data_IF_476492006725
#
_entry.id   IF_476492006725
#
_cell.length_a   1.000
_cell.length_b   1.000
_cell.length_c   1.000
_cell.angle_alpha   90.00
_cell.angle_beta   90.00
_cell.angle_gamma   90.00
#
_symmetry.space_group_name_H-M   'P 1'
#
loop_
_entity.id
_entity.type
_entity.pdbx_description
1 polymer ?
#
# COMPACT_ATOMS: atom_id res chain seq x y z
N UNK A 1 -14.77 -23.82 3.71
CA UNK A 1 -15.08 -22.88 2.27
C UNK A 1 -14.43 -23.28 1.05
N UNK A 2 -15.30 -23.70 0.27
CA UNK A 2 -14.71 -24.21 -1.18
C UNK A 2 -14.52 -22.50 -1.75
N UNK A 3 -12.83 -22.62 -2.92
CA UNK A 3 -12.58 -21.53 -3.74
C UNK A 3 -13.94 -20.78 -4.53
N UNK A 4 -14.42 -22.02 -5.03
CA UNK A 4 -16.24 -21.42 -5.61
C UNK A 4 -16.88 -20.54 -4.65
N UNK A 5 -17.28 -21.10 -3.48
CA UNK A 5 -18.00 -19.98 -2.29
C UNK A 5 -17.10 -18.67 -2.23
N UNK A 6 -15.78 -18.99 -2.14
CA UNK A 6 -15.44 -16.92 -1.96
C UNK A 6 -14.90 -16.47 -3.41
N UNK A 7 -15.28 -16.95 -3.97
CA UNK A 7 -15.40 -16.50 -5.88
C UNK A 7 -16.31 -16.02 -6.06
N UNK A 8 -17.67 -16.15 -5.51
CA UNK A 8 -18.80 -15.78 -5.80
C UNK A 8 -19.18 -14.53 -4.37
N UNK A 9 -18.06 -14.53 -3.10
CA UNK A 9 -18.65 -13.73 -2.46
C UNK A 9 -17.90 -12.60 -2.08
N UNK A 10 -16.54 -12.87 -2.45
CA UNK A 10 -15.72 -12.08 -2.43
C UNK A 10 -15.15 -11.73 -3.51
N UNK A 11 -15.21 -12.11 -4.59
CA UNK A 11 -14.27 -12.06 -6.26
C UNK A 11 -13.27 -12.34 -6.17
N UNK A 12 -12.70 -12.56 -7.88
CA UNK A 12 -11.48 -12.85 -8.28
C UNK A 12 -9.95 -12.79 -7.57
N UNK A 13 -9.77 -11.62 -7.16
CA UNK A 13 -9.29 -11.31 -6.14
C UNK A 13 -8.68 -11.83 -4.94
N UNK A 14 -9.88 -12.25 -4.23
CA UNK A 14 -9.46 -12.54 -3.08
C UNK A 14 -9.20 -14.03 -3.32
N UNK A 15 -9.56 -14.80 -4.37
CA UNK A 15 -9.95 -16.33 -4.43
C UNK A 15 -8.00 -15.95 -5.10
N UNK A 16 -7.10 -15.28 -6.16
CA UNK A 16 -5.98 -15.40 -6.30
C UNK A 16 -4.94 -15.19 -4.51
N UNK A 17 -5.04 -13.96 -4.07
CA UNK A 17 -4.63 -13.89 -3.02
C UNK A 17 -4.50 -14.92 -1.93
N UNK A 18 -5.83 -15.75 -1.50
CA UNK A 18 -5.47 -16.36 -0.81
C UNK A 18 -5.09 -18.17 -1.11
N UNK A 19 -5.04 -18.24 -2.54
CA UNK A 19 -4.19 -19.17 -3.56
C UNK A 19 -3.11 -18.78 -3.15
N UNK A 20 -2.12 -17.80 -3.47
CA UNK A 20 -1.07 -17.70 -3.26
C UNK A 20 -0.78 -17.82 -2.08
N UNK A 21 -1.83 -17.12 -1.01
CA UNK A 21 -0.74 -17.30 0.53
C UNK A 21 -1.13 -18.82 1.18
N UNK A 22 -1.71 -19.83 0.54
CA UNK A 22 -1.73 -21.08 0.38
C UNK A 22 0.00 -21.69 -0.28
N UNK A 23 0.20 -21.39 -1.37
CA UNK A 23 1.44 -21.62 -1.64
C UNK A 23 2.74 -21.29 -0.94
N UNK A 24 2.95 -19.92 -0.64
CA UNK A 24 3.78 -19.73 0.36
C UNK A 24 3.82 -20.47 1.41
N UNK A 25 2.32 -21.10 2.28
CA UNK A 25 2.70 -21.77 3.52
C UNK A 25 2.96 -23.30 3.27
N UNK A 26 2.54 -24.05 2.19
CA UNK A 26 3.00 -25.16 1.76
C UNK A 26 4.42 -24.93 1.29
N UNK A 27 5.18 -24.06 0.82
CA UNK A 27 6.61 -24.09 0.56
C UNK A 27 7.33 -23.63 1.65
N UNK A 28 6.48 -22.48 2.74
CA UNK A 28 7.43 -22.52 4.19
C UNK A 28 7.36 -23.64 5.31
N UNK A 29 5.90 -24.72 5.27
CA UNK A 29 6.37 -25.65 5.76
C UNK A 29 6.79 -27.20 5.28
N UNK A 30 7.61 -26.91 3.93
CA UNK A 30 8.81 -27.91 3.59
C UNK A 30 9.84 -27.65 4.05
N UNK A 31 9.86 -26.08 4.13
CA UNK A 31 11.51 -25.47 4.40
C UNK A 31 11.87 -25.85 5.69
N UNK A 32 10.66 -25.81 6.63
CA UNK A 32 10.71 -25.88 8.30
C UNK A 32 10.77 -27.30 8.47
N UNK A 33 9.90 -28.41 7.58
CA UNK A 33 10.54 -29.82 7.86
C UNK A 33 11.88 -29.95 7.49
N UNK A 34 12.72 -29.57 6.69
CA UNK A 34 14.05 -29.93 6.31
C UNK A 34 14.75 -29.17 6.85
N UNK A 35 14.68 -28.46 7.54
CA UNK A 35 15.30 -27.28 8.23
C UNK A 35 14.86 -27.94 9.53
N UNK A 36 14.19 -28.28 10.65
CA UNK A 36 14.20 -28.93 11.61
C UNK A 36 14.76 -31.03 11.44
N UNK A 37 15.05 -30.88 10.47
CA UNK A 37 14.90 -33.09 10.21
C UNK A 37 16.47 -32.75 9.64
N UNK A 38 17.09 -32.02 9.20
CA UNK A 38 18.84 -31.73 8.30
C UNK A 38 19.51 -30.76 9.82
N UNK A 39 18.90 -29.69 8.96
CA UNK A 39 20.06 -28.12 9.41
C UNK A 39 19.93 -28.13 11.00
N UNK A 40 19.36 -28.28 12.05
CA UNK A 40 19.15 -28.20 13.73
C UNK A 40 19.59 -29.46 14.04
N UNK A 41 19.14 -30.79 13.71
CA UNK A 41 20.59 -31.99 14.19
C UNK A 41 21.98 -31.39 13.86
N UNK A 42 22.60 -31.15 12.40
CA UNK A 42 23.84 -30.67 12.19
C UNK A 42 24.14 -29.52 13.18
N UNK A 43 23.50 -28.54 13.27
CA UNK A 43 24.20 -27.30 14.03
C UNK A 43 24.51 -27.56 15.74
N UNK A 44 23.38 -28.84 16.17
CA UNK A 44 23.67 -29.02 17.34
C UNK A 44 24.76 -30.37 17.16
N UNK A 45 25.48 -30.31 16.43
CA UNK A 45 26.69 -30.95 16.62
C UNK A 45 27.91 -30.24 16.66
N UNK A 46 27.56 -28.69 16.84
CA UNK A 46 28.53 -27.55 17.18
C UNK A 46 29.28 -27.60 18.15
N UNK A 47 30.49 -27.31 18.59
CA UNK A 47 30.66 -27.31 20.51
C UNK A 47 31.32 -25.83 20.51
N UNK A 48 31.35 -24.72 19.53
CA UNK A 48 31.62 -23.27 19.26
C UNK A 48 30.97 -22.56 19.98
N UNK A 49 29.69 -22.63 20.33
CA UNK A 49 28.98 -21.54 21.66
C UNK A 49 28.67 -22.19 22.81
N UNK A 50 28.60 -21.40 23.51
CA UNK A 50 28.32 -22.04 25.08
C UNK A 50 27.02 -22.01 25.44
N UNK A 51 27.02 -22.86 26.31
CA UNK A 51 26.09 -23.08 27.52
C UNK A 51 24.17 -23.31 26.68
N UNK A 52 23.96 -24.62 27.12
CA UNK A 52 22.34 -25.54 26.63
C UNK A 52 21.44 -24.75 26.25
N UNK A 53 21.47 -23.60 27.20
CA UNK A 53 20.24 -23.10 26.74
C UNK A 53 20.38 -21.92 25.44
N UNK A 54 21.91 -21.71 25.29
CA UNK A 54 21.71 -20.56 24.38
C UNK A 54 21.15 -20.69 22.92
N UNK A 55 20.57 -19.99 22.15
CA UNK A 55 19.72 -19.66 21.30
C UNK A 55 21.17 -20.18 19.53
N UNK A 56 22.20 -19.68 20.17
CA UNK A 56 23.32 -20.28 19.62
C UNK A 56 23.35 -21.34 19.25
N UNK A 57 23.04 -22.34 19.79
CA UNK A 57 23.63 -23.85 19.49
C UNK A 57 22.65 -24.02 18.30
N UNK A 58 21.50 -23.92 18.38
CA UNK A 58 20.57 -24.37 16.92
C UNK A 58 21.18 -23.30 15.22
N UNK A 59 22.00 -22.60 15.64
CA UNK A 59 22.34 -21.69 14.07
C UNK A 59 23.76 -22.10 13.85
N UNK A 60 23.76 -21.55 12.67
CA UNK A 60 25.16 -21.91 12.27
C UNK A 60 26.66 -21.59 12.80
N UNK A 61 26.86 -20.60 13.70
CA UNK A 61 27.42 -19.68 14.41
C UNK A 61 28.43 -21.32 15.25
N UNK A 62 27.28 -22.58 15.78
CA UNK A 62 28.06 -23.46 16.52
C UNK A 62 28.98 -24.28 15.82
N UNK A 63 28.82 -24.09 14.30
CA UNK A 63 30.15 -25.34 13.25
C UNK A 63 31.13 -24.73 13.22
N UNK A 64 32.11 -25.54 13.49
CA UNK A 64 33.36 -24.90 13.17
C UNK A 64 33.16 -24.51 11.81
N UNK A 65 34.25 -23.67 11.46
CA UNK A 65 34.76 -22.73 10.07
C UNK A 65 35.23 -23.41 9.29
N UNK A 66 35.84 -24.68 9.45
CA UNK A 66 36.44 -25.89 8.60
C UNK A 66 35.67 -27.25 8.25
N UNK A 67 34.55 -27.08 8.83
CA UNK A 67 33.63 -28.23 8.91
C UNK A 67 33.09 -28.31 7.76
N UNK A 68 33.32 -29.80 7.27
CA UNK A 68 32.47 -29.90 6.02
C UNK A 68 30.80 -30.07 6.07
N UNK A 69 30.25 -29.97 7.57
CA UNK A 69 28.58 -30.01 7.08
C UNK A 69 28.22 -28.53 6.82
N UNK A 70 29.49 -27.36 6.69
CA UNK A 70 28.43 -26.32 6.42
C UNK A 70 28.38 -26.22 4.72
N UNK A 71 28.79 -27.07 3.95
CA UNK A 71 28.18 -27.41 2.74
C UNK A 71 27.31 -27.79 2.85
N UNK A 72 26.28 -28.59 3.58
CA UNK A 72 25.01 -28.89 3.59
C UNK A 72 24.16 -27.51 3.81
N UNK A 73 24.63 -26.83 4.53
CA UNK A 73 23.85 -25.65 4.38
C UNK A 73 23.49 -24.54 3.36
N UNK A 74 24.83 -24.51 2.68
CA UNK A 74 25.05 -24.06 1.30
C UNK A 74 24.07 -24.71 0.08
N UNK A 75 24.63 -26.20 0.28
CA UNK A 75 24.08 -26.39 -0.85
C UNK A 75 21.95 -26.84 -0.47
N UNK A 76 21.77 -26.67 0.80
CA UNK A 76 19.92 -26.28 0.88
C UNK A 76 19.55 -25.06 0.46
N UNK A 77 20.41 -24.17 0.31
CA UNK A 77 20.14 -22.20 0.43
C UNK A 77 19.94 -22.25 -0.96
N UNK A 78 20.99 -23.40 -1.94
CA UNK A 78 21.26 -23.21 -3.76
C UNK A 78 19.75 -23.87 -3.85
N UNK A 79 19.61 -25.04 -3.26
CA UNK A 79 18.30 -25.72 -3.60
C UNK A 79 16.86 -25.07 -3.22
N UNK A 80 16.66 -24.55 -2.19
CA UNK A 80 15.32 -23.86 -1.75
C UNK A 80 14.70 -22.98 -2.83
N UNK A 81 15.87 -22.20 -3.73
CA UNK A 81 15.78 -21.03 -4.03
C UNK A 81 15.15 -21.33 -5.53
N UNK A 82 15.49 -22.92 -6.19
CA UNK A 82 14.40 -23.54 -7.47
C UNK A 82 13.32 -23.94 -6.91
N UNK A 83 13.35 -24.79 -6.01
CA UNK A 83 12.10 -25.21 -5.69
C UNK A 83 10.89 -24.23 -4.67
N UNK A 84 11.86 -22.60 -4.70
CA UNK A 84 10.71 -22.13 -4.16
C UNK A 84 10.02 -21.49 -5.57
N UNK A 85 10.89 -21.31 -6.85
CA UNK A 85 10.82 -20.91 -8.12
C UNK A 85 9.38 -22.17 -9.04
N UNK A 86 9.65 -23.06 -8.85
CA UNK A 86 8.58 -24.09 -9.06
C UNK A 86 6.92 -24.08 -8.67
N UNK A 87 7.35 -23.86 -7.60
CA UNK A 87 5.97 -24.11 -6.46
C UNK A 87 5.75 -22.74 -6.83
N UNK A 88 6.13 -21.40 -7.26
CA UNK A 88 5.48 -20.51 -7.91
C UNK A 88 5.34 -19.73 -8.99
N UNK A 89 5.88 -20.79 -9.98
CA UNK A 89 5.67 -21.11 -10.88
C UNK A 89 4.63 -21.85 -11.30
N UNK A 90 4.30 -23.03 -10.56
CA UNK A 90 3.03 -23.60 -10.86
C UNK A 90 1.72 -23.04 -10.24
N UNK A 91 1.84 -22.23 -9.02
CA UNK A 91 0.72 -21.28 -8.78
C UNK A 91 0.42 -20.12 -9.78
N UNK A 92 1.60 -19.62 -10.57
CA UNK A 92 0.96 -18.45 -11.73
C UNK A 92 0.28 -18.96 -12.78
N UNK A 93 0.71 -20.50 -12.96
CA UNK A 93 0.31 -21.43 -14.41
C UNK A 93 -1.65 -22.13 -13.88
N UNK A 94 -1.30 -22.52 -12.47
CA UNK A 94 -2.86 -22.38 -11.63
C UNK A 94 -3.85 -21.39 -11.75
N UNK A 95 -2.86 -20.62 -12.11
CA UNK A 95 -3.90 -19.31 -12.05
C UNK A 95 -4.00 -18.86 -13.59
N UNK A 96 -5.06 -19.45 -13.63
CA UNK A 96 -6.04 -19.17 -14.73
C UNK A 96 -6.06 -17.82 -14.54
N UNK A 97 -5.74 -16.29 -15.21
CA UNK A 97 -6.25 -15.41 -15.21
C UNK A 97 -7.45 -15.63 -16.46
N UNK A 98 -8.78 -16.24 -15.88
CA UNK A 98 -9.45 -15.34 -16.58
C UNK A 98 -9.31 -14.19 -16.85
N UNK A 99 -8.97 -13.21 -17.91
CA UNK A 99 -9.39 -12.49 -18.26
C UNK A 99 -10.81 -12.38 -18.69
N UNK A 100 -11.58 -12.19 -17.58
CA UNK A 100 -12.53 -11.56 -17.72
C UNK A 100 -12.63 -10.80 -18.60
N UNK A 101 -13.35 -10.68 -19.79
CA UNK A 101 -13.34 -9.30 -20.67
C UNK A 101 -13.80 -8.30 -19.86
N UNK A 102 -13.99 -8.01 -18.75
CA UNK A 102 -14.19 -6.95 -17.72
C UNK A 102 -12.98 -6.26 -16.84
N UNK A 103 -11.94 -6.33 -18.00
CA UNK A 103 -11.00 -5.39 -17.56
C UNK A 103 -11.36 -4.07 -18.87
N UNK A 104 -11.84 -3.76 -19.89
CA UNK A 104 -11.93 -3.21 -20.53
C UNK A 104 -13.33 -2.39 -20.82
N UNK A 105 -13.00 -1.13 -20.01
CA UNK A 105 -14.51 -0.51 -19.57
C UNK A 105 -14.59 0.02 -21.25
N UNK A 106 -15.58 0.19 -21.67
CA UNK A 106 -15.90 0.32 -23.54
C UNK A 106 -15.27 1.91 -22.77
N UNK A 107 -15.55 2.58 -22.31
CA UNK A 107 -15.09 3.65 -21.48
C UNK A 107 -13.48 4.22 -21.13
N UNK A 108 -13.06 4.97 -21.75
CA UNK A 108 -11.74 5.74 -21.73
C UNK A 108 -11.48 7.03 -21.03
N UNK A 109 -10.91 7.24 -20.04
CA UNK A 109 -10.38 8.57 -19.00
C UNK A 109 -9.26 8.79 -20.03
N UNK A 110 -9.67 10.34 -20.86
CA UNK A 110 -8.26 11.04 -21.37
C UNK A 110 -8.65 12.26 -20.58
N UNK A 111 -6.86 12.52 -20.23
CA UNK A 111 -6.81 13.93 -19.53
C UNK A 111 -5.61 14.98 -20.37
N UNK A 112 -5.78 16.00 -20.00
CA UNK A 112 -4.72 17.02 -20.61
C UNK A 112 -5.53 17.21 -21.68
N UNK A 113 -7.23 17.54 -21.79
CA UNK A 113 -7.24 18.38 -22.66
C UNK A 113 -7.27 19.90 -22.34
N UNK A 114 -7.10 20.66 -23.64
CA UNK A 114 -7.32 21.97 -23.78
C UNK A 114 -8.38 22.64 -23.20
N UNK A 115 -8.51 23.27 -22.04
CA UNK A 115 -9.48 24.36 -21.40
C UNK A 115 -10.48 24.82 -22.01
N UNK A 116 -9.90 25.20 -23.66
CA UNK A 116 -11.03 25.55 -24.60
C UNK A 116 -12.15 24.63 -25.18
N UNK A 117 -12.35 23.23 -24.74
CA UNK A 117 -13.20 22.61 -25.38
C UNK A 117 -13.99 21.52 -24.39
N UNK A 118 -14.98 22.07 -23.50
CA UNK A 118 -15.07 21.10 -22.60
C UNK A 118 -16.91 21.76 -22.66
N UNK A 119 -17.69 20.70 -23.07
CA UNK A 119 -19.03 20.32 -23.20
C UNK A 119 -20.06 19.55 -22.39
N UNK A 120 -21.03 19.84 -21.69
CA UNK A 120 -21.40 20.02 -20.97
C UNK A 120 -22.65 19.13 -20.24
N UNK A 121 -23.13 18.13 -21.82
CA UNK A 121 -24.28 17.63 -21.55
C UNK A 121 -24.32 15.94 -20.50
N UNK A 122 -23.24 15.19 -20.32
CA UNK A 122 -23.43 14.28 -19.34
C UNK A 122 -23.49 14.49 -18.13
N UNK A 123 -22.91 15.52 -17.49
CA UNK A 123 -23.07 15.93 -15.90
C UNK A 123 -24.57 16.06 -15.18
N UNK A 124 -25.75 15.89 -16.26
CA UNK A 124 -26.63 16.40 -16.36
C UNK A 124 -27.46 15.48 -15.64
N UNK A 125 -27.25 14.44 -15.81
CA UNK A 125 -27.87 12.80 -16.36
C UNK A 125 -27.86 12.33 -14.73
N UNK A 126 -26.72 12.41 -14.14
CA UNK A 126 -26.52 11.98 -12.67
C UNK A 126 -27.65 12.69 -11.78
N UNK A 127 -27.26 13.45 -11.09
CA UNK A 127 -27.95 14.39 -10.42
C UNK A 127 -29.27 14.84 -10.31
N UNK A 128 -29.74 14.82 -11.98
CA UNK A 128 -31.40 14.54 -11.90
C UNK A 128 -31.92 13.49 -11.26
N UNK A 129 -31.62 12.39 -11.96
CA UNK A 129 -32.34 10.84 -11.84
C UNK A 129 -32.43 10.73 -10.12
N UNK A 130 -31.83 11.12 -8.61
CA UNK A 130 -32.49 10.87 -7.69
C UNK A 130 -33.04 11.45 -7.36
N UNK A 131 -33.38 13.05 -7.50
CA UNK A 131 -34.69 13.86 -6.61
C UNK A 131 -35.68 13.79 -7.85
N UNK A 132 -35.28 13.71 -8.75
CA UNK A 132 -36.27 13.54 -9.86
C UNK A 132 -37.41 11.86 -9.58
N UNK A 133 -37.31 11.08 -9.31
CA UNK A 133 -37.07 10.10 -8.75
C UNK A 133 -38.13 9.82 -8.23
N UNK A 134 -37.55 10.50 -6.95
CA UNK A 134 -38.33 10.70 -5.39
C UNK A 134 -39.78 11.80 -5.56
N UNK A 135 -39.66 12.78 -6.21
CA UNK A 135 -40.79 13.46 -6.97
C UNK A 135 -41.79 12.78 -7.95
N UNK A 136 -41.13 11.99 -8.62
CA UNK A 136 -41.75 11.60 -10.06
C UNK A 136 -42.73 10.14 -9.15
N UNK A 137 -41.98 9.63 -7.73
CA UNK A 137 -42.76 8.67 -7.32
C UNK A 137 -44.12 9.32 -6.33
N UNK A 138 -43.92 10.63 -5.99
CA UNK A 138 -44.98 11.23 -5.34
C UNK A 138 -45.91 11.45 -6.21
N UNK A 139 -46.05 11.79 -7.12
CA UNK A 139 -46.29 12.52 -8.18
C UNK A 139 -47.71 11.55 -8.82
N UNK A 140 -46.59 10.17 -8.97
CA UNK A 140 -47.40 8.84 -9.26
C UNK A 140 -48.48 8.77 -8.29
N UNK A 141 -47.96 8.57 -7.04
CA UNK A 141 -49.02 8.12 -6.02
C UNK A 141 -49.95 8.83 -5.82
N UNK A 142 -50.14 10.43 -6.02
CA UNK A 142 -51.16 11.26 -6.27
C UNK A 142 -52.25 11.07 -7.00
N UNK A 143 -51.70 10.75 -8.36
CA UNK A 143 -51.90 10.14 -9.63
C UNK A 143 -53.34 9.33 -9.31
N UNK A 144 -52.48 7.95 -8.92
CA UNK A 144 -53.10 7.03 -8.64
C UNK A 144 -54.46 6.63 -7.32
N UNK A 145 -53.63 7.31 -6.18
CA UNK A 145 -55.20 7.45 -5.02
C UNK A 145 -55.82 8.37 -4.81
N UNK A 146 -55.18 9.57 -5.33
CA UNK A 146 -55.92 10.89 -4.73
C UNK A 146 -55.30 11.72 -3.70
N UNK A 147 -54.53 10.93 -2.89
CA UNK A 147 -54.13 11.33 -1.95
C UNK A 147 -52.68 12.13 -2.17
N UNK A 148 -52.34 13.28 -1.69
CA UNK A 148 -51.33 13.69 -1.30
C UNK A 148 -50.35 13.01 -0.02
N UNK A 149 -48.59 12.65 -0.52
CA UNK A 149 -48.04 11.93 0.69
C UNK A 149 -47.94 13.24 1.45
N UNK A 150 -47.71 12.95 2.93
CA UNK A 150 -47.15 13.23 3.82
C UNK A 150 -45.62 12.54 4.31
N UNK A 151 -44.39 13.79 4.78
CA UNK A 151 -43.13 12.67 4.67
C UNK A 151 -42.60 13.49 6.12
N UNK A 152 -41.16 13.16 7.12
CA UNK A 152 -40.70 13.52 7.94
C UNK A 152 -39.07 14.16 7.46
N UNK A 153 -39.03 15.42 7.02
CA UNK A 153 -37.60 15.73 6.99
C UNK A 153 -36.29 15.70 7.74
N UNK A 154 -36.58 14.53 8.43
CA UNK A 154 -35.67 14.68 9.33
C UNK A 154 -34.51 12.79 9.31
N UNK A 155 -33.46 12.87 9.85
CA UNK A 155 -32.47 11.91 9.74
C UNK A 155 -33.54 10.72 10.45
N UNK A 156 -34.13 11.35 11.59
CA UNK A 156 -34.88 9.93 12.52
C UNK A 156 -36.75 9.78 12.11
N UNK A 157 -36.75 10.43 10.94
CA UNK A 157 -38.50 10.43 10.31
C UNK A 157 -38.92 9.37 10.69
N UNK A 158 -38.70 8.46 10.20
CA UNK A 158 -39.44 6.91 10.32
C UNK A 158 -38.74 5.78 12.00
N UNK A 159 -38.09 6.61 12.86
CA UNK A 159 -37.89 5.99 13.68
C UNK A 159 -38.23 6.78 15.09
N UNK A 160 -38.92 8.33 14.78
CA UNK A 160 -38.95 9.09 15.97
C UNK A 160 -41.17 8.84 15.72
N UNK A 161 -41.32 7.84 16.58
CA UNK A 161 -43.33 7.95 16.64
C UNK A 161 -43.71 8.82 17.96
N UNK A 162 -42.28 8.96 18.90
CA UNK A 162 -43.01 9.78 19.98
C UNK A 162 -42.37 11.39 20.24
N UNK A 163 -42.51 12.47 19.10
CA UNK A 163 -42.33 13.33 19.24
C UNK A 163 -43.22 14.29 18.15
N UNK A 164 -43.83 15.18 18.44
CA UNK A 164 -44.79 15.74 17.49
C UNK A 164 -43.93 16.46 16.87
N UNK A 165 -42.84 15.89 15.52
CA UNK A 165 -42.25 16.09 14.20
C UNK A 165 -43.25 16.50 13.36
N UNK A 166 -43.30 17.60 13.09
CA UNK A 166 -44.62 18.12 11.84
C UNK A 166 -43.68 17.46 10.89
N UNK A 167 -45.00 16.97 9.84
CA UNK A 167 -45.32 16.26 8.78
C UNK A 167 -45.03 17.28 7.85
N UNK A 168 -44.53 17.24 6.41
CA UNK A 168 -44.51 18.11 5.29
C UNK A 168 -45.11 17.30 4.13
N UNK A 169 -45.62 18.26 3.12
CA UNK A 169 -46.20 17.65 2.20
C UNK A 169 -44.74 17.03 1.17
N UNK A 170 -44.84 15.82 1.12
CA UNK A 170 -43.46 15.32 0.19
C UNK A 170 -43.38 16.11 -0.98
N UNK A 171 -44.75 16.27 -1.84
CA UNK A 171 -44.23 17.09 -3.18
C UNK A 171 -43.78 18.36 -3.17
N UNK A 172 -44.07 18.89 -2.19
CA UNK A 172 -44.03 20.19 -1.97
C UNK A 172 -42.47 20.58 -1.64
N UNK A 173 -42.15 19.58 -0.69
CA UNK A 173 -40.75 19.77 -0.13
C UNK A 173 -39.56 19.11 -1.54
N UNK A 174 -40.36 18.05 -1.73
CA UNK A 174 -38.84 17.69 -2.95
C UNK A 174 -39.08 18.75 -3.76
N UNK A 175 -39.76 19.64 -4.14
CA UNK A 175 -39.70 20.36 -5.48
C UNK A 175 -39.32 21.84 -5.14
N UNK A 176 -39.23 21.96 -4.05
CA UNK A 176 -38.50 22.55 -3.25
C UNK A 176 -36.81 22.67 -3.14
N UNK A 177 -36.35 21.23 -2.47
CA UNK A 177 -35.11 20.86 -2.49
C UNK A 177 -34.54 20.47 -4.18
N UNK A 178 -35.46 20.18 -5.05
CA UNK A 178 -34.63 20.29 -6.18
C UNK A 178 -34.78 21.80 -6.53
N UNK A 179 -35.56 22.55 -5.96
CA UNK A 179 -34.92 24.15 -6.52
C UNK A 179 -34.12 24.47 -5.63
N UNK A 180 -33.53 24.46 -4.52
CA UNK A 180 -32.27 24.88 -3.91
C UNK A 180 -31.10 23.72 -4.49
N UNK A 181 -31.29 22.84 -4.50
CA UNK A 181 -29.83 21.62 -5.46
C UNK A 181 -29.98 22.24 -6.58
N UNK A 182 -30.80 22.48 -7.46
CA UNK A 182 -30.72 23.51 -8.85
C UNK A 182 -29.84 24.70 -8.71
N UNK A 183 -30.50 26.01 -7.66
CA UNK A 183 -29.27 26.92 -7.18
C UNK A 183 -28.36 26.58 -7.27
N UNK A 184 -27.50 25.71 -6.11
CA UNK A 184 -26.48 25.37 -5.59
C UNK A 184 -25.52 24.48 -6.95
N UNK A 185 -26.29 23.62 -7.51
CA UNK A 185 -25.64 23.39 -8.84
C UNK A 185 -25.31 24.46 -10.03
N UNK A 186 -25.92 25.72 -9.74
CA UNK A 186 -26.03 26.51 -11.01
C UNK A 186 -24.80 27.33 -10.70
N UNK A 187 -24.38 27.28 -9.30
CA UNK A 187 -22.98 28.42 -8.48
C UNK A 187 -22.21 27.43 -8.80
N UNK A 188 -22.38 26.39 -8.32
CA UNK A 188 -20.92 25.31 -8.26
C UNK A 188 -20.53 25.15 -9.73
N UNK A 189 -21.60 25.04 -10.85
CA UNK A 189 -21.57 24.81 -12.36
C UNK A 189 -20.88 26.31 -12.96
N UNK A 190 -21.01 27.44 -12.45
CA UNK A 190 -20.49 28.52 -12.80
C UNK A 190 -18.98 28.48 -12.33
N UNK A 191 -18.76 28.04 -11.13
CA UNK A 191 -17.03 28.35 -10.06
C UNK A 191 -16.63 26.51 -10.85
N UNK A 192 -17.15 25.74 -11.25
CA UNK A 192 -16.32 24.78 -12.08
C UNK A 192 -16.17 24.87 -12.89
N UNK A 193 -17.06 25.80 -14.43
CA UNK A 193 -16.34 26.40 -15.49
C UNK A 193 -15.28 26.80 -15.60
N UNK A 194 -15.00 27.84 -14.53
CA UNK A 194 -13.95 28.64 -14.25
C UNK A 194 -12.88 27.56 -14.63
N UNK A 195 -13.23 26.81 -13.61
CA UNK A 195 -11.88 26.03 -13.52
C UNK A 195 -11.40 24.27 -13.93
N UNK A 196 -12.04 24.03 -15.62
CA UNK A 196 -12.53 22.83 -15.96
C UNK A 196 -11.10 21.94 -15.73
N UNK A 197 -11.20 21.29 -15.25
CA UNK A 197 -10.14 20.08 -14.62
C UNK A 197 -9.52 19.17 -15.82
N UNK A 198 -9.66 19.46 -17.52
CA UNK A 198 -9.01 18.97 -18.59
C UNK A 198 -9.10 17.29 -18.49
N UNK A 199 -10.39 16.64 -17.66
CA UNK A 199 -10.02 15.32 -18.20
C UNK A 199 -11.82 15.12 -18.81
N UNK A 200 -11.60 14.26 -19.82
CA UNK A 200 -13.30 13.54 -20.46
C UNK A 200 -13.18 12.04 -19.99
N UNK A 201 -14.42 11.45 -20.00
CA UNK A 201 -14.60 10.31 -20.15
C UNK A 201 -15.46 9.72 -21.41
N UNK A 202 -14.42 8.92 -22.01
CA UNK A 202 -14.91 8.51 -23.76
C UNK A 202 -15.79 6.82 -23.82
N UNK A 203 -16.72 7.04 -23.96
CA UNK A 203 -17.50 5.28 -23.99
C UNK A 203 -17.91 5.14 -25.48
N UNK A 204 -16.66 3.72 -25.72
CA UNK A 204 -17.02 3.46 -26.85
C UNK A 204 -18.50 2.34 -27.66
N UNK A 205 -18.18 2.25 -28.74
CA UNK A 205 -19.70 0.97 -29.12
C UNK A 205 -18.98 -0.34 -28.19
N UNK A 206 -17.27 -0.60 -29.07
CA UNK A 206 -17.53 -2.00 -28.61
C UNK A 206 -16.07 -1.82 -27.70
N UNK A 207 -15.86 -2.55 -27.56
CA UNK A 207 -14.57 -3.05 -26.45
C UNK A 207 -12.90 -2.97 -27.58
N UNK A 208 -13.59 -3.99 -28.41
CA UNK A 208 -12.01 -3.50 -29.40
C UNK A 208 -11.68 -2.45 -29.78
N UNK A 209 -12.66 -1.19 -30.28
CA UNK A 209 -12.29 0.19 -30.68
C UNK A 209 -11.58 0.87 -29.37
N UNK A 210 -12.16 0.15 -27.87
CA UNK A 210 -11.20 1.26 -26.81
C UNK A 210 -10.17 0.49 -26.91
N UNK A 211 -9.81 -0.76 -26.80
CA UNK A 211 -8.55 -1.50 -26.55
C UNK A 211 -6.79 -0.85 -28.06
N UNK A 212 -8.22 -0.22 -29.01
CA UNK A 212 -7.76 0.05 -30.39
C UNK A 212 -7.16 1.24 -30.09
N UNK A 213 -7.94 2.15 -29.77
CA UNK A 213 -7.59 3.56 -28.98
C UNK A 213 -6.81 3.53 -27.91
N UNK A 214 -6.68 3.17 -27.34
CA UNK A 214 -6.30 2.92 -25.94
C UNK A 214 -4.58 2.60 -26.42
N UNK A 215 -4.53 1.52 -27.46
CA UNK A 215 -2.83 1.30 -27.80
C UNK A 215 -2.25 2.32 -28.86
N UNK A 216 -3.17 2.83 -29.51
CA UNK A 216 -2.80 3.85 -30.38
C UNK A 216 -2.65 5.39 -29.96
N UNK A 217 -3.01 5.43 -28.56
CA UNK A 217 -2.12 6.58 -27.17
C UNK A 217 -1.85 6.40 -26.57
N UNK A 218 -1.44 4.89 -26.51
CA UNK A 218 -0.13 4.60 -25.15
C UNK A 218 0.73 5.86 -25.51
N UNK A 219 2.10 6.11 -24.58
CA UNK A 219 2.91 7.11 -24.87
C UNK A 219 4.14 5.65 -24.48
N UNK A 220 4.71 5.28 -25.90
CA UNK A 220 5.84 4.28 -25.97
C UNK A 220 6.31 5.08 -27.12
N UNK A 221 7.74 4.67 -27.07
CA UNK A 221 8.68 5.49 -28.10
C UNK A 221 7.90 4.63 -29.37
N UNK A 222 7.20 5.18 -30.42
CA UNK A 222 6.56 4.80 -31.79
C UNK A 222 6.74 5.26 -32.74
N UNK A 223 8.34 4.59 -32.91
CA UNK A 223 8.77 4.71 -34.19
C UNK A 223 8.30 4.31 -35.55
N UNK A 224 7.08 3.78 -35.30
CA UNK A 224 6.45 2.89 -36.73
C UNK A 224 4.93 3.37 -37.22
N UNK A 225 4.76 3.81 -35.84
CA UNK A 225 3.13 3.77 -36.22
C UNK A 225 2.03 5.27 -35.18
N UNK A 226 1.98 5.86 -36.71
CA UNK A 226 1.53 7.43 -35.94
C UNK A 226 -0.01 6.83 -36.04
N UNK A 227 -1.16 7.17 -34.91
CA UNK A 227 -2.56 7.07 -35.19
C UNK A 227 -3.12 7.68 -36.05
N UNK A 228 -4.08 7.54 -36.77
CA UNK A 228 -4.57 8.26 -38.14
C UNK A 228 -5.33 9.31 -37.65
N UNK A 229 -4.76 10.99 -37.88
CA UNK A 229 -5.54 11.87 -37.81
C UNK A 229 -6.58 12.57 -38.13
N UNK A 230 -7.37 13.16 -37.22
CA UNK A 230 -8.89 13.55 -37.43
C UNK A 230 -8.90 14.91 -37.85
N UNK A 231 -10.10 15.01 -38.08
CA UNK A 231 -10.18 16.88 -38.80
C UNK A 231 -9.98 17.17 -37.81
N UNK A 232 -9.66 17.34 -36.51
CA UNK A 232 -9.99 18.11 -35.51
C UNK A 232 -8.69 18.41 -34.52
N UNK A 233 -7.46 17.29 -34.86
CA UNK A 233 -6.61 16.84 -34.62
C UNK A 233 -5.41 17.66 -34.78
N UNK A 234 -5.18 18.68 -35.55
CA UNK A 234 -4.36 20.36 -35.71
C UNK A 234 -5.00 21.11 -34.56
N UNK A 235 -6.26 21.49 -34.53
CA UNK A 235 -7.12 21.94 -33.30
C UNK A 235 -7.00 21.59 -31.52
N UNK A 236 -6.86 20.11 -31.60
CA UNK A 236 -6.84 19.46 -30.10
C UNK A 236 -4.93 19.03 -30.22
N UNK A 237 -4.12 19.42 -31.19
CA UNK A 237 -2.83 19.28 -30.98
C UNK A 237 -2.10 19.93 -29.59
N UNK A 238 -1.79 19.40 -28.39
CA UNK A 238 -1.31 20.19 -27.41
C UNK A 238 -0.33 21.38 -27.92
N UNK A 239 -0.37 22.61 -27.57
CA UNK A 239 0.78 23.19 -27.58
C UNK A 239 1.65 23.35 -26.96
N UNK A 240 2.84 22.45 -27.63
CA UNK A 240 4.08 22.36 -27.42
C UNK A 240 4.56 22.54 -26.29
N UNK A 241 4.63 24.28 -26.43
CA UNK A 241 5.44 24.86 -25.70
C UNK A 241 5.00 25.11 -24.25
N UNK A 242 4.26 24.73 -23.58
CA UNK A 242 3.33 24.68 -21.98
C UNK A 242 2.64 23.40 -22.07
N UNK A 243 3.57 22.01 -21.89
CA UNK A 243 3.55 20.94 -21.18
C UNK A 243 3.43 21.46 -19.54
N UNK A 244 2.30 22.36 -19.26
CA UNK A 244 2.17 22.31 -17.96
C UNK A 244 1.83 21.43 -17.25
N UNK A 245 2.17 20.50 -17.00
CA UNK A 245 2.61 19.56 -15.85
C UNK A 245 1.98 20.48 -14.03
N UNK A 246 0.52 19.96 -14.06
CA UNK A 246 0.75 20.20 -12.37
C UNK A 246 1.66 19.34 -11.54
N UNK A 247 2.81 18.40 -12.21
CA UNK A 247 3.69 17.81 -12.19
C UNK A 247 4.60 18.36 -11.38
N UNK A 248 5.27 19.27 -11.69
CA UNK A 248 6.92 19.85 -11.08
C UNK A 248 6.56 20.21 -9.29
N UNK A 249 5.06 20.52 -8.69
CA UNK A 249 4.91 20.66 -7.68
C UNK A 249 4.23 19.07 -6.95
N UNK A 250 4.19 18.75 -8.26
CA UNK A 250 3.66 16.77 -7.69
C UNK A 250 5.12 16.11 -7.23
N UNK A 251 5.75 16.68 -8.34
CA UNK A 251 7.34 15.78 -8.14
C UNK A 251 7.93 16.28 -7.15
N UNK A 252 8.11 17.42 -6.98
CA UNK A 252 8.98 17.95 -5.76
C UNK A 252 8.38 17.79 -4.01
N UNK A 253 6.69 17.96 -4.38
CA UNK A 253 5.90 17.46 -3.33
C UNK A 253 6.58 15.83 -3.06
N UNK A 254 6.33 15.10 -3.98
CA UNK A 254 7.08 13.55 -3.28
C UNK A 254 8.40 13.51 -3.32
N UNK A 255 9.20 13.94 -3.86
CA UNK A 255 10.51 13.65 -3.23
C UNK A 255 10.40 14.31 -1.76
N UNK A 256 9.92 15.58 -1.29
CA UNK A 256 10.03 15.73 0.13
C UNK A 256 9.21 14.70 1.00
N UNK A 257 8.22 14.90 0.72
CA UNK A 257 7.28 13.76 1.20
C UNK A 257 8.09 12.44 1.82
N UNK A 258 8.89 11.37 0.25
CA UNK A 258 8.85 10.35 0.75
C UNK A 258 10.46 10.47 1.43
N UNK A 259 11.32 11.92 1.08
CA UNK A 259 12.37 11.99 1.80
C UNK A 259 11.86 11.78 3.46
N UNK A 260 11.08 13.20 3.74
CA UNK A 260 10.40 13.24 5.43
C UNK A 260 10.50 11.43 6.23
N UNK A 261 9.38 11.24 5.19
CA UNK A 261 8.61 9.63 5.53
C UNK A 261 10.18 8.59 5.71
N UNK A 262 11.65 8.39 4.88
CA UNK A 262 12.70 8.34 5.06
C UNK A 262 13.35 7.94 6.17
N UNK A 263 13.13 9.58 6.27
CA UNK A 263 14.34 9.90 7.39
C UNK A 263 13.77 10.01 8.98
N UNK A 264 11.87 9.93 9.14
CA UNK A 264 11.68 9.33 10.39
C UNK A 264 11.80 8.61 10.53
N UNK A 265 11.30 7.42 9.40
CA UNK A 265 10.91 6.01 9.51
C UNK A 265 12.99 5.30 10.00
N UNK A 266 13.70 5.90 9.29
CA UNK A 266 15.05 5.43 9.59
C UNK A 266 15.57 5.60 10.99
N UNK A 267 15.37 6.88 11.46
CA UNK A 267 15.69 7.35 12.87
C UNK A 267 14.59 6.60 13.68
N UNK A 268 13.78 6.33 13.64
CA UNK A 268 12.57 5.37 14.68
C UNK A 268 12.54 3.82 14.88
N UNK A 269 13.36 3.49 13.66
CA UNK A 269 13.38 1.74 13.40
C UNK A 269 14.61 1.40 13.47
N UNK A 270 15.71 2.56 14.44
CA UNK A 270 17.45 2.04 14.56
C UNK A 270 17.45 2.06 15.52
N UNK A 271 17.42 1.21 16.70
CA UNK A 271 17.06 -0.23 17.91
C UNK A 271 18.78 0.91 18.52
N UNK A 272 19.18 1.29 18.33
CA UNK A 272 20.46 2.05 19.23
C UNK A 272 19.82 3.66 19.25
N UNK A 273 18.83 3.80 18.35
CA UNK A 273 18.38 5.72 18.57
C UNK A 273 17.30 5.60 20.06
N UNK A 274 16.48 4.46 19.40
CA UNK A 274 15.75 4.20 20.55
C UNK A 274 15.84 4.21 21.83
N UNK A 275 17.01 3.18 22.04
CA UNK A 275 17.34 3.16 23.18
C UNK A 275 18.07 3.91 23.90
N UNK A 276 19.10 5.25 22.98
CA UNK A 276 19.44 6.39 23.69
C UNK A 276 18.19 6.66 23.92
N UNK A 277 16.96 7.58 23.56
CA UNK A 277 15.44 7.89 23.66
C UNK A 277 15.13 7.57 25.37
N UNK A 278 15.53 6.60 25.48
CA UNK A 278 14.90 5.40 26.74
C UNK A 278 15.96 5.69 27.51
N UNK A 279 16.69 5.90 27.13
CA UNK A 279 18.02 5.77 28.49
C UNK A 279 17.78 6.92 29.85
N UNK A 280 17.40 8.55 29.12
CA UNK A 280 17.42 9.08 30.11
C UNK A 280 16.01 9.21 30.90
N UNK A 281 14.64 8.22 30.40
CA UNK A 281 13.65 7.89 30.81
C UNK A 281 13.86 6.92 31.88
N UNK A 282 14.82 5.92 31.51
CA UNK A 282 14.88 4.42 32.35
C UNK A 282 15.37 5.37 34.16
N UNK A 283 16.75 6.20 33.51
CA UNK A 283 17.68 7.05 34.67
C UNK A 283 16.78 7.29 35.76
N UNK A 284 15.62 8.60 34.97
CA UNK A 284 14.83 9.13 35.87
C UNK A 284 13.25 8.52 36.33
N UNK A 285 13.27 7.38 36.64
CA UNK A 285 12.27 6.63 37.49
C UNK A 285 11.73 5.40 37.19
N UNK A 286 12.55 4.46 35.71
CA UNK A 286 11.83 3.24 35.84
C UNK A 286 12.86 2.29 36.14
N UNK A 287 14.65 2.53 36.82
CA UNK A 287 14.84 1.21 37.61
C UNK A 287 14.01 0.39 38.08
N UNK A 288 12.18 0.77 38.33
CA UNK A 288 11.87 -0.20 39.63
C UNK A 288 10.86 -0.93 38.31
N UNK A 289 11.15 -0.89 37.04
CA UNK A 289 10.72 -1.79 35.81
C UNK A 289 10.90 -3.29 36.05
N UNK A 290 10.75 -4.56 35.94
CA UNK A 290 10.86 -5.64 36.12
C UNK A 290 12.02 -6.12 34.35
N UNK A 291 12.66 -6.33 35.04
CA UNK A 291 13.87 -7.14 33.75
C UNK A 291 13.38 -7.47 32.80
N UNK A 292 12.37 -7.43 32.48
CA UNK A 292 11.18 -8.15 31.95
C UNK A 292 10.82 -6.98 31.15
N UNK A 293 10.60 -5.78 31.19
CA UNK A 293 9.90 -4.59 30.60
C UNK A 293 11.17 -4.16 30.18
N UNK A 294 12.47 -4.08 30.29
CA UNK A 294 13.95 -3.58 29.39
C UNK A 294 14.40 -4.74 28.74
N UNK A 295 14.06 -5.48 28.47
CA UNK A 295 14.16 -6.74 27.52
C UNK A 295 13.53 -6.67 26.37
N UNK A 296 11.87 -6.55 26.54
CA UNK A 296 10.98 -6.59 25.57
C UNK A 296 10.54 -5.25 24.98
N UNK A 297 10.77 -4.11 25.59
CA UNK A 297 10.92 -3.12 25.09
C UNK A 297 10.87 -2.60 23.95
N UNK A 298 12.02 -3.07 23.44
CA UNK A 298 12.89 -2.66 22.15
C UNK A 298 11.82 -3.41 21.01
N UNK A 299 11.72 -4.79 21.29
CA UNK A 299 10.86 -5.61 20.49
C UNK A 299 9.38 -5.14 20.41
N UNK A 300 8.86 -4.92 21.08
CA UNK A 300 7.86 -3.84 21.66
C UNK A 300 7.48 -2.55 20.82
N UNK A 301 8.68 -2.09 20.60
CA UNK A 301 8.86 -0.86 19.96
C UNK A 301 9.06 -0.95 18.19
N UNK A 302 9.84 -1.84 17.98
CA UNK A 302 10.26 -2.19 16.78
C UNK A 302 8.43 -2.80 15.79
N UNK A 303 8.34 -3.35 16.71
CA UNK A 303 6.86 -4.40 16.68
C UNK A 303 5.89 -3.33 16.42
N UNK A 304 5.30 -2.21 17.23
CA UNK A 304 4.52 -1.17 16.87
C UNK A 304 4.64 -0.15 15.98
N UNK A 305 5.88 0.10 15.51
CA UNK A 305 6.46 0.94 14.52
C UNK A 305 6.49 0.35 13.03
N UNK A 306 6.57 -1.13 12.83
CA UNK A 306 6.21 -2.01 11.90
C UNK A 306 4.78 -2.33 11.97
N UNK A 307 4.03 -2.58 12.79
CA UNK A 307 2.81 -2.61 12.28
C UNK A 307 2.12 -0.92 12.09
N UNK A 308 2.55 0.10 12.36
CA UNK A 308 1.93 1.42 12.05
C UNK A 308 2.61 2.03 10.57
N UNK A 309 3.64 1.48 10.08
CA UNK A 309 4.31 1.51 9.01
C UNK A 309 3.35 1.69 7.90
N UNK A 310 2.73 0.60 7.17
CA UNK A 310 1.64 0.83 6.72
C UNK A 310 0.54 2.49 6.72
N UNK A 311 0.49 1.95 7.65
CA UNK A 311 -0.57 3.27 7.97
C UNK A 311 0.08 5.07 7.48
N UNK A 312 1.32 5.19 8.15
CA UNK A 312 2.09 5.98 8.06
C UNK A 312 2.57 6.15 6.69
N UNK A 313 2.98 5.27 5.88
CA UNK A 313 2.91 4.91 3.97
C UNK A 313 1.54 5.47 3.19
N UNK A 314 0.47 5.03 4.00
CA UNK A 314 -0.76 5.15 2.94
C UNK A 314 -0.80 6.48 3.62
N UNK A 315 -1.13 7.05 4.58
CA UNK A 315 -1.28 8.81 4.91
C UNK A 315 -0.46 9.60 3.71
N UNK A 316 0.96 9.34 3.91
CA UNK A 316 1.70 10.17 3.22
C UNK A 316 1.46 9.84 1.85
N UNK A 317 1.13 8.76 1.50
CA UNK A 317 0.91 8.72 -0.03
C UNK A 317 -0.55 9.17 -0.37
N UNK A 318 -1.61 9.05 0.49
CA UNK A 318 -2.55 9.83 0.44
C UNK A 318 -3.00 11.50 0.35
N UNK A 319 -1.36 11.99 0.57
CA UNK A 319 -1.00 12.99 0.58
C UNK A 319 -0.34 13.03 -0.64
N UNK A 320 -0.11 12.61 -1.20
CA UNK A 320 0.77 12.97 -3.24
C UNK A 320 -0.61 12.41 -4.20
N UNK A 321 -1.96 12.52 -3.81
CA UNK A 321 -3.44 12.76 -4.74
C UNK A 321 -2.67 11.51 -5.85
N UNK A 322 -3.18 10.66 -5.53
CA UNK A 322 -2.80 9.91 -6.83
C UNK A 322 -4.66 9.66 -7.85
N UNK A 323 -3.98 9.60 -9.22
CA UNK A 323 -5.71 9.94 -9.86
C UNK A 323 -6.49 8.51 -9.95
N UNK A 324 -5.91 7.40 -9.53
CA UNK A 324 -6.94 6.27 -9.05
C UNK A 324 -6.65 5.30 -7.95
N UNK A 325 -7.39 4.89 -7.26
CA UNK A 325 -7.69 4.00 -6.05
C UNK A 325 -6.87 3.29 -5.93
N UNK A 326 -6.77 2.06 -7.15
CA UNK A 326 -5.79 1.10 -7.87
C UNK A 326 -4.44 1.48 -7.64
N UNK A 327 -3.89 2.73 -8.64
CA UNK A 327 -2.65 2.96 -8.48
C UNK A 327 -1.99 3.10 -7.10
N UNK A 328 -2.94 4.27 -6.19
CA UNK A 328 -2.66 4.41 -4.75
C UNK A 328 -1.92 3.02 -3.92
N UNK A 329 -3.38 2.04 -4.16
CA UNK A 329 -3.20 1.20 -3.54
C UNK A 329 -1.74 0.46 -3.59
N UNK A 330 -1.50 0.31 -5.17
CA UNK A 330 -0.01 -0.39 -5.65
C UNK A 330 1.14 0.61 -5.35
N UNK A 331 0.63 1.87 -5.42
CA UNK A 331 2.39 2.99 -4.59
C UNK A 331 2.61 2.62 -3.22
N UNK A 332 1.39 2.30 -2.63
CA UNK A 332 1.55 1.95 -1.45
C UNK A 332 1.87 0.45 -0.66
N UNK A 333 1.62 -0.19 -1.42
CA UNK A 333 1.66 -1.26 -1.50
C UNK A 333 3.63 -1.62 -1.72
N UNK A 334 3.83 -0.97 -2.67
CA UNK A 334 5.65 -1.16 -3.28
C UNK A 334 6.32 -0.33 -2.04
N UNK A 335 6.05 1.11 -1.70
CA UNK A 335 6.90 1.75 -0.74
C UNK A 335 6.60 0.83 0.52
N UNK A 336 5.96 0.07 1.02
CA UNK A 336 5.49 -0.28 1.96
C UNK A 336 6.64 -1.54 3.20
N UNK A 337 6.69 -2.02 0.89
CA UNK A 337 7.87 -3.30 0.90
C UNK A 337 8.79 -2.85 0.68
N UNK A 338 8.94 -1.87 0.31
CA UNK A 338 10.84 -1.53 0.04
C UNK A 338 10.97 -0.75 1.30
N UNK A 339 10.14 0.05 1.84
CA UNK A 339 10.64 0.69 3.14
C UNK A 339 10.80 -0.50 4.29
N UNK A 340 9.64 -1.54 4.21
CA UNK A 340 10.21 -2.72 5.32
C UNK A 340 11.10 -3.51 5.21
N UNK A 341 11.19 -3.79 4.22
CA UNK A 341 12.41 -4.67 3.52
C UNK A 341 14.11 -3.99 3.86
N UNK A 342 14.08 -2.54 3.73
CA UNK A 342 15.18 -1.52 3.96
C UNK A 342 15.17 -1.78 5.61
N UNK A 343 14.23 -1.29 6.12
CA UNK A 343 14.27 -0.60 7.58
C UNK A 343 14.13 -1.74 8.90
N UNK A 344 13.84 -2.94 8.41
CA UNK A 344 13.20 -3.85 9.39
C UNK A 344 14.41 -5.53 8.85
N UNK A 345 14.85 -5.63 7.37
CA UNK A 345 15.47 -6.58 7.38
C UNK A 345 17.23 -5.63 6.96
N UNK A 346 17.38 -4.81 6.11
CA UNK A 346 18.93 -4.72 5.64
C UNK A 346 19.23 -3.88 6.11
N UNK A 347 18.72 -2.79 7.18
CA UNK A 347 19.68 -1.56 7.41
C UNK A 347 19.66 -2.50 9.52
N UNK A 348 18.96 -3.18 10.07
CA UNK A 348 19.31 -3.79 11.23
C UNK A 348 20.53 -4.87 10.77
N UNK A 349 20.56 -6.02 9.68
CA UNK A 349 21.29 -6.33 9.39
C UNK A 349 22.82 -5.71 9.37
N UNK A 350 22.98 -4.55 8.95
CA UNK A 350 24.14 -3.96 8.33
C UNK A 350 24.61 -3.20 9.51
N UNK A 351 23.78 -2.57 10.41
CA UNK A 351 24.09 -2.28 11.45
C UNK A 351 24.97 -2.81 12.19
N UNK A 352 24.56 -3.94 12.96
CA UNK A 352 24.87 -4.83 13.67
C UNK A 352 26.38 -5.32 13.81
N UNK A 353 26.60 -5.53 12.19
CA UNK A 353 27.72 -5.96 11.24
C UNK A 353 28.76 -4.46 11.77
N UNK A 354 28.79 -3.35 11.88
CA UNK A 354 29.38 -2.22 11.99
C UNK A 354 30.04 -2.00 13.05
N UNK A 355 28.48 -1.94 14.37
CA UNK A 355 29.02 -2.15 15.61
C UNK A 355 29.83 -3.32 16.14
N UNK A 356 29.38 -4.45 15.85
CA UNK A 356 29.94 -5.48 16.49
C UNK A 356 31.61 -5.45 15.73
N UNK A 357 31.93 -4.73 14.70
CA UNK A 357 33.60 -4.83 13.96
C UNK A 357 33.84 -3.81 14.87
N UNK A 358 33.57 -2.25 15.07
CA UNK A 358 34.00 -1.51 16.17
C UNK A 358 34.14 -1.72 17.46
N UNK A 359 33.27 -2.33 17.92
CA UNK A 359 33.15 -3.03 19.53
C UNK A 359 34.74 -4.15 19.94
N UNK A 360 34.47 -4.96 18.66
CA UNK A 360 35.88 -6.23 18.32
C UNK A 360 37.14 -5.60 18.18
N UNK A 361 37.06 -4.37 17.64
CA UNK A 361 38.24 -3.57 17.28
C UNK A 361 38.98 -2.70 18.18
N UNK A 362 37.72 -1.99 19.10
CA UNK A 362 38.23 -1.21 20.14
C UNK A 362 38.78 -1.91 21.30
N UNK A 363 37.81 -3.61 21.61
CA UNK A 363 38.54 -4.10 22.48
C UNK A 363 39.47 -4.65 22.56
N UNK A 364 40.02 -5.37 21.37
CA UNK A 364 41.72 -5.83 20.67
C UNK A 364 42.58 -4.30 21.08
N UNK A 365 42.13 -3.19 20.72
CA UNK A 365 43.02 -2.70 20.77
C UNK A 365 43.23 -2.35 22.52
N UNK A 366 42.30 -2.12 23.15
CA UNK A 366 42.47 -1.98 24.65
C UNK A 366 43.25 -2.91 25.19
N UNK A 367 42.87 -4.07 24.91
CA UNK A 367 43.81 -5.37 25.40
C UNK A 367 45.03 -5.51 24.84
N UNK A 368 45.72 -4.96 23.86
CA UNK A 368 46.92 -4.77 23.45
C UNK A 368 47.87 -3.58 23.88
N UNK A 369 47.23 -2.77 24.25
CA UNK A 369 47.33 -1.60 24.97
C UNK A 369 47.93 -1.85 26.70
N UNK A 370 47.34 -2.75 27.12
CA UNK A 370 47.06 -3.35 28.37
C UNK A 370 48.55 -4.89 28.07
N UNK A 371 48.39 -5.01 27.01
CA UNK A 371 49.80 -6.25 27.32
C UNK A 371 50.68 -5.20 26.96
N UNK A 372 51.18 -4.30 25.89
CA UNK A 372 52.04 -3.78 26.18
C UNK A 372 52.98 -2.74 26.88
N UNK A 373 51.66 -2.11 27.96
CA UNK A 373 51.94 -2.01 29.24
C UNK A 373 52.57 -2.76 30.57
N UNK A 374 52.22 -3.81 30.26
CA UNK A 374 52.65 -5.23 31.08
C UNK A 374 53.55 -5.20 30.80
N UNK A 375 54.47 -5.24 29.46
CA UNK A 375 55.51 -6.21 29.32
C UNK A 375 56.68 -4.94 29.36
N UNK A 376 56.15 -3.61 29.42
CA UNK A 376 56.85 -2.30 29.65
C UNK A 376 57.79 -2.07 30.90
N UNK A 377 56.75 -2.91 32.16
CA UNK A 377 57.04 -2.82 33.39
C UNK A 377 58.10 -3.83 33.89
N UNK A 378 58.30 -5.15 32.82
CA UNK A 378 58.86 -6.23 32.71
C UNK A 378 60.44 -5.84 32.66
N UNK A 379 61.19 -4.74 32.15
CA UNK A 379 63.03 -4.64 32.22
C UNK A 379 62.76 -3.42 33.06
N UNK A 380 62.96 -3.43 34.22
CA UNK A 380 63.63 -2.13 34.58
C UNK A 380 64.11 -2.98 36.29
#
# INVERSE_FOLDING_TARGET
MSDESILQKCGPDAVQYLSFQRHILFYMSVMMVISLGVVLPINFQGTLQGDETNFGHTTLSNLDPNSPWLWVHVTLAILYLPLGIIIMRRFSITLKLEEEDGGVSRTLMITNIPRTYCDTADLQRHFREKNYQAKLYCENYLKRTGVRLNMRPYLCGNACKCCGCRTVDAIEYYSEEESRFRGALEDERTTALKRPLGIAFVTLTSIEAAQKMYADHRPTCKCENNPSSSSVSRHLEPHRENLSLPSKYWYVKAVIVNLFLFIVLFFLTTPAIVVNFLKPLAENGLEKMSAVVSEFLPTLLLWTVSALMPVLVSYSDRFLSHWTRSEQNHSIMNKTFTLLLFMVLILPSLGLTRYFINVKYFSVKINNQYINMAEGYSFT
#
